data_IF_095855849583
#
_entry.id   IF_095855849583
#
_cell.length_a   1.000
_cell.length_b   1.000
_cell.length_c   1.000
_cell.angle_alpha   90.00
_cell.angle_beta   90.00
_cell.angle_gamma   90.00
#
_symmetry.space_group_name_H-M   'P 1'
#
loop_
_entity.id
_entity.type
_entity.pdbx_description
1 polymer ?
#
# COMPACT_ATOMS: atom_id res chain seq x y z
N UNK A 1 -12.58 4.42 -5.83
CA UNK A 1 -12.73 2.99 -5.10
C UNK A 1 -14.18 1.90 -5.47
N UNK A 2 -13.49 0.88 -5.56
CA UNK A 2 -15.05 -0.11 -6.09
C UNK A 2 -14.83 -1.57 -4.86
N UNK A 3 -16.38 -2.25 -4.84
CA UNK A 3 -16.59 -3.43 -3.98
C UNK A 3 -17.82 -3.91 -4.01
N UNK A 4 -17.56 -4.83 -4.15
CA UNK A 4 -18.86 -6.13 -4.05
C UNK A 4 -19.83 -6.18 -2.82
N UNK A 5 -20.78 -6.51 -2.56
CA UNK A 5 -21.38 -7.24 -1.40
C UNK A 5 -20.65 -5.98 0.04
N UNK A 6 -20.34 -4.97 -0.32
CA UNK A 6 -20.22 -3.82 0.93
C UNK A 6 -21.53 -3.75 1.51
N UNK A 7 -21.08 -3.66 3.01
CA UNK A 7 -22.08 -3.18 3.66
C UNK A 7 -22.76 -1.80 3.65
N UNK A 8 -22.68 -1.19 3.02
CA UNK A 8 -22.93 0.23 2.45
C UNK A 8 -22.11 1.48 1.41
N UNK A 9 -22.78 2.51 1.10
CA UNK A 9 -21.75 3.39 0.04
C UNK A 9 -20.46 3.82 1.52
N UNK A 10 -20.73 4.30 2.91
CA UNK A 10 -19.74 4.43 3.48
C UNK A 10 -18.21 3.92 3.16
N UNK A 11 -18.73 2.25 2.67
CA UNK A 11 -17.23 1.41 2.99
C UNK A 11 -16.29 2.30 1.65
N UNK A 12 -16.91 2.38 0.45
CA UNK A 12 -15.96 3.46 -0.86
C UNK A 12 -15.95 4.97 -0.72
N UNK A 13 -16.53 5.65 0.16
CA UNK A 13 -15.98 6.85 0.69
C UNK A 13 -15.19 6.88 1.38
N UNK A 14 -15.00 6.17 2.61
CA UNK A 14 -14.07 6.01 3.59
C UNK A 14 -12.48 5.42 3.15
N UNK A 15 -12.68 4.67 1.65
CA UNK A 15 -11.39 4.58 1.37
C UNK A 15 -10.91 5.40 0.67
N UNK A 16 -12.00 6.10 -0.29
CA UNK A 16 -11.43 7.33 -0.82
C UNK A 16 -10.80 8.78 -0.24
N UNK A 17 -11.39 9.01 0.96
CA UNK A 17 -11.00 9.77 2.16
C UNK A 17 -9.55 9.13 2.76
N UNK A 18 -10.17 8.35 2.58
CA UNK A 18 -8.54 7.79 3.89
C UNK A 18 -7.53 7.99 2.56
N UNK A 19 -7.37 7.40 1.52
CA UNK A 19 -6.12 7.08 0.24
C UNK A 19 -5.72 9.03 0.33
N UNK A 20 -6.89 9.95 0.15
CA UNK A 20 -6.52 10.93 0.21
C UNK A 20 -6.17 11.69 1.23
N UNK A 21 -6.32 11.82 2.50
CA UNK A 21 -6.01 12.41 3.51
C UNK A 21 -4.57 11.79 4.12
N UNK A 22 -4.56 10.56 4.04
CA UNK A 22 -2.85 10.08 3.85
C UNK A 22 -1.75 9.93 3.79
N UNK A 23 -0.67 10.75 4.21
CA UNK A 23 0.45 11.26 3.45
C UNK A 23 1.67 9.75 3.56
N UNK A 24 2.73 9.93 2.61
CA UNK A 24 4.00 9.24 2.32
C UNK A 24 3.88 8.28 1.22
N UNK A 25 4.45 7.28 1.19
CA UNK A 25 4.44 5.93 0.08
C UNK A 25 2.86 5.70 -0.43
N UNK A 26 2.84 5.83 -1.31
CA UNK A 26 1.93 5.33 -2.40
C UNK A 26 1.36 3.42 -1.46
N UNK A 27 1.66 3.13 -1.44
CA UNK A 27 1.95 1.48 -0.38
C UNK A 27 1.08 2.03 0.97
N UNK A 28 1.77 2.89 1.54
CA UNK A 28 0.65 3.30 3.02
C UNK A 28 -0.37 3.90 2.73
N UNK A 29 -0.43 5.09 1.71
CA UNK A 29 -1.95 5.21 0.99
C UNK A 29 -2.84 4.36 0.77
N UNK A 30 -2.48 3.23 -0.02
CA UNK A 30 -3.77 2.31 -0.23
C UNK A 30 -3.82 1.59 0.98
N UNK A 31 -2.87 0.95 1.85
CA UNK A 31 -3.26 0.46 3.04
C UNK A 31 -4.22 1.42 3.56
N UNK A 32 -4.20 2.53 4.00
CA UNK A 32 -4.97 3.45 4.29
C UNK A 32 -6.56 3.36 3.77
N UNK A 33 -6.29 3.21 2.55
CA UNK A 33 -7.59 2.98 1.99
C UNK A 33 -8.13 1.58 2.28
N UNK A 34 -7.51 0.65 2.48
CA UNK A 34 -8.87 -0.62 2.63
C UNK A 34 -8.94 -0.42 4.05
N UNK A 35 -7.98 0.20 5.36
CA UNK A 35 -8.76 0.60 6.59
C UNK A 35 -10.03 1.34 6.96
N UNK A 36 -9.99 2.61 5.91
CA UNK A 36 -11.01 3.52 5.48
C UNK A 36 -12.03 2.29 5.55
N UNK A 37 -11.98 1.71 4.16
CA UNK A 37 -13.06 0.79 3.78
C UNK A 37 -13.99 0.03 4.73
N UNK A 38 -12.85 -0.79 5.46
CA UNK A 38 -13.62 -1.57 6.74
C UNK A 38 -14.02 -1.14 7.59
N UNK A 39 -13.29 0.13 8.08
CA UNK A 39 -13.91 0.73 8.98
C UNK A 39 -15.23 1.55 8.60
N UNK A 40 -15.64 1.47 7.43
CA UNK A 40 -16.91 1.68 7.26
C UNK A 40 -18.17 0.34 6.71
N UNK A 41 -17.51 -0.57 7.70
CA UNK A 41 -17.94 -2.05 7.58
C UNK A 41 -17.76 -3.10 6.45
N UNK A 42 -16.61 -2.66 5.68
CA UNK A 42 -16.25 -3.65 4.79
C UNK A 42 -16.89 -4.59 4.17
N UNK A 43 -16.47 -5.66 3.19
CA UNK A 43 -17.26 -6.93 2.72
C UNK A 43 -18.73 -7.25 4.22
N UNK A 44 -19.78 -7.77 3.53
CA UNK A 44 -20.44 -8.49 4.40
C UNK A 44 -20.13 -9.59 5.28
N UNK A 45 -19.38 -10.36 4.29
CA UNK A 45 -19.16 -11.68 4.91
C UNK A 45 -17.72 -11.80 5.59
N UNK A 46 -17.34 -9.90 6.02
CA UNK A 46 -16.25 -10.39 6.91
C UNK A 46 -14.85 -10.09 6.22
N UNK A 47 -13.92 -10.26 6.46
CA UNK A 47 -11.94 -10.22 5.77
C UNK A 47 -11.16 -11.70 6.26
N UNK A 48 -10.89 -11.99 5.31
CA UNK A 48 -9.57 -13.15 5.15
C UNK A 48 -8.67 -13.11 5.02
N UNK A 49 -8.83 -12.29 3.57
CA UNK A 49 -7.33 -11.95 2.85
C UNK A 49 -7.15 -10.59 2.31
N UNK A 50 -6.01 -10.04 2.67
CA UNK A 50 -6.04 -8.65 1.86
C UNK A 50 -4.15 -8.72 1.40
N UNK A 51 -4.41 -8.06 -0.15
CA UNK A 51 -3.04 -7.95 -1.42
C UNK A 51 -2.95 -6.26 -1.58
N UNK A 52 -1.78 -6.32 -1.94
CA UNK A 52 -1.03 -4.94 -2.37
C UNK A 52 0.05 -5.14 -3.59
N UNK A 53 -0.22 -4.64 -4.61
CA UNK A 53 0.47 -4.79 -5.62
C UNK A 53 0.85 -3.05 -5.79
N UNK A 54 2.28 -2.51 -6.25
CA UNK A 54 2.89 -1.54 -6.38
C UNK A 54 3.85 -1.99 -7.56
N UNK A 55 3.38 -1.03 -8.55
CA UNK A 55 4.62 -0.90 -10.44
C UNK A 55 4.65 0.20 -10.64
N UNK A 56 5.91 0.13 -10.60
CA UNK A 56 6.84 1.49 -11.80
C UNK A 56 8.15 1.12 -12.72
N UNK A 57 7.81 1.40 -13.71
CA UNK A 57 8.57 1.35 -14.24
C UNK A 57 10.31 1.39 -14.21
N UNK A 58 11.17 0.41 -14.03
CA UNK A 58 12.42 0.24 -14.48
C UNK A 58 12.56 0.08 -12.57
N UNK A 59 11.59 0.07 -11.70
CA UNK A 59 11.94 0.74 -10.10
C UNK A 59 11.39 -0.91 -9.41
N UNK A 60 11.55 -2.13 -10.10
CA UNK A 60 11.19 -3.83 -9.74
C UNK A 60 12.68 -3.83 -8.45
N UNK A 61 12.01 -5.08 -7.93
CA UNK A 61 13.39 -5.71 -7.32
C UNK A 61 14.31 -6.72 -7.92
N UNK A 62 13.96 -6.99 -8.96
CA UNK A 62 14.45 -8.10 -9.67
C UNK A 62 14.92 -7.24 -11.36
N UNK A 63 15.71 -8.06 -11.98
CA UNK A 63 15.97 -8.01 -13.10
C UNK A 63 14.65 -8.29 -14.55
N UNK A 64 14.25 -7.08 -14.70
CA UNK A 64 13.25 -7.66 -16.00
C UNK A 64 11.66 -7.48 -15.50
N UNK A 65 12.18 -6.27 -14.03
CA UNK A 65 10.36 -6.74 -13.13
C UNK A 65 9.84 -5.44 -13.11
N UNK A 66 8.97 -4.91 -13.05
CA UNK A 66 8.62 -3.42 -12.64
C UNK A 66 7.86 -3.70 -11.76
N UNK A 67 7.73 -4.22 -10.58
CA UNK A 67 7.13 -4.45 -8.93
C UNK A 67 7.64 -4.25 -8.07
N UNK A 68 7.45 -3.45 -7.91
CA UNK A 68 8.30 -2.60 -6.50
C UNK A 68 7.77 -3.32 -5.06
N UNK A 69 6.73 -3.52 -5.48
CA UNK A 69 6.01 -4.29 -4.14
C UNK A 69 5.11 -5.67 -4.57
N UNK A 70 4.83 -6.41 -3.92
CA UNK A 70 3.51 -7.50 -3.92
C UNK A 70 3.99 -7.68 -3.33
N UNK A 71 2.68 -7.69 -1.54
CA UNK A 71 2.40 -8.04 -0.59
C UNK A 71 1.21 -8.89 -0.85
N UNK A 72 0.98 -9.81 0.18
CA UNK A 72 -0.45 -10.76 0.12
C UNK A 72 -0.36 -11.29 1.19
N UNK A 73 -1.15 -11.80 1.75
CA UNK A 73 -2.09 -12.49 3.42
C UNK A 73 -3.55 -12.74 3.00
N UNK A 74 -3.31 -14.29 2.95
CA UNK A 74 -3.86 -15.40 2.18
C UNK A 74 -4.97 -15.81 3.56
N UNK A 75 -4.69 -16.10 4.48
CA UNK A 75 -5.50 -16.17 5.58
C UNK A 75 -4.89 -15.84 6.86
N UNK A 76 -6.18 -14.45 7.26
CA UNK A 76 -5.84 -14.53 8.71
C UNK A 76 -7.09 -13.61 9.44
N UNK A 77 -7.44 -13.42 10.09
CA UNK A 77 -8.40 -12.48 10.81
C UNK A 77 -8.74 -11.22 10.80
N UNK A 78 -7.62 -10.70 11.03
CA UNK A 78 -7.11 -9.43 10.64
C UNK A 78 -6.35 -9.16 9.13
N UNK A 79 -6.47 -9.18 8.02
CA UNK A 79 -5.30 -9.31 6.89
C UNK A 79 -4.70 -8.14 6.73
N UNK A 80 -5.80 -7.00 6.82
CA UNK A 80 -5.48 -5.92 6.16
C UNK A 80 -4.49 -5.08 6.90
N UNK A 81 -4.81 -5.20 8.84
CA UNK A 81 -3.56 -5.01 9.86
C UNK A 81 -2.49 -5.50 10.01
N UNK A 82 -2.71 -6.84 9.08
CA UNK A 82 -0.93 -7.87 9.08
C UNK A 82 -0.32 -7.07 7.81
N UNK A 83 -1.61 -7.02 6.50
CA UNK A 83 -0.87 -6.49 4.72
C UNK A 83 -0.09 -4.93 5.61
N UNK A 84 -0.74 -4.18 6.28
CA UNK A 84 -0.47 -2.69 7.07
C UNK A 84 1.03 -2.81 7.65
N UNK A 85 1.37 -3.90 8.71
CA UNK A 85 2.82 -4.13 8.98
C UNK A 85 3.68 -4.28 8.43
N UNK A 86 3.49 -5.80 7.35
CA UNK A 86 4.21 -6.04 6.04
C UNK A 86 4.49 -4.68 5.17
N UNK A 87 3.32 -3.70 4.82
CA UNK A 87 3.75 -2.90 3.98
C UNK A 87 4.99 -1.47 4.96
N UNK A 88 5.01 -1.39 5.95
CA UNK A 88 5.61 -0.29 7.00
C UNK A 88 7.12 -1.01 7.18
N UNK A 89 6.91 -2.53 7.27
CA UNK A 89 8.19 -3.25 7.16
C UNK A 89 9.38 -2.84 5.58
N UNK A 90 8.37 -2.75 4.69
CA UNK A 90 9.06 -2.80 3.59
C UNK A 90 9.51 -1.24 3.01
N UNK A 91 8.67 -0.05 3.64
CA UNK A 91 8.75 1.21 3.63
C UNK A 91 10.13 1.38 4.20
N UNK A 92 10.10 0.31 5.55
CA UNK A 92 11.16 1.13 6.63
C UNK A 92 12.90 0.63 5.85
N UNK A 93 12.82 -1.00 4.93
CA UNK A 93 13.43 -1.30 4.51
C UNK A 93 14.30 -0.37 2.96
N UNK A 94 13.38 -0.11 2.36
CA UNK A 94 13.07 1.30 1.62
C UNK A 94 14.15 2.65 1.60
N UNK A 95 13.69 2.63 3.08
CA UNK A 95 13.89 4.05 3.71
C UNK A 95 15.75 3.97 4.12
N UNK A 96 15.88 2.63 4.40
CA UNK A 96 17.30 2.65 4.46
C UNK A 96 17.71 2.00 3.83
N UNK A 97 17.73 2.34 2.46
CA UNK A 97 18.62 2.03 1.29
C UNK A 97 19.81 2.80 0.92
N UNK A 98 20.66 2.38 1.27
CA UNK A 98 22.07 3.50 0.70
C UNK A 98 22.22 4.18 -0.67
N UNK A 99 21.78 3.17 -1.26
CA UNK A 99 21.37 3.58 -2.68
C UNK A 99 20.43 3.35 -3.56
N UNK A 100 19.38 5.05 -3.82
CA UNK A 100 17.73 4.18 -4.28
C UNK A 100 18.09 4.11 -5.54
N UNK A 101 17.50 2.99 -6.15
CA UNK A 101 17.25 2.84 -7.69
C UNK A 101 17.10 4.30 -8.51
N UNK A 102 17.86 4.45 -9.17
CA UNK A 102 18.23 5.68 -10.38
C UNK A 102 16.64 5.94 -10.73
N UNK A 103 16.22 7.02 -10.41
CA UNK A 103 14.52 7.36 -11.34
C UNK A 103 13.49 6.98 -10.32
N UNK A 104 13.60 5.81 -9.04
CA UNK A 104 12.84 5.37 -8.65
C UNK A 104 12.66 6.32 -6.54
N UNK A 105 13.70 7.27 -6.78
CA UNK A 105 13.62 8.41 -5.50
C UNK A 105 11.90 8.61 -5.25
N UNK A 106 12.09 8.55 -3.45
CA UNK A 106 10.60 8.20 -2.94
C UNK A 106 9.16 6.97 -3.19
N UNK A 107 10.13 5.96 -3.82
CA UNK A 107 9.26 5.03 -4.08
C UNK A 107 8.64 4.07 -3.05
N UNK A 108 8.11 4.07 -2.57
CA UNK A 108 7.72 3.42 -1.47
C UNK A 108 8.55 3.58 -0.54
N UNK A 109 9.00 4.76 -0.17
CA UNK A 109 9.80 5.03 0.91
C UNK A 109 11.27 5.19 0.47
N UNK A 110 11.84 5.16 -0.46
CA UNK A 110 13.51 5.30 -0.64
C UNK A 110 13.44 6.96 -0.45
N UNK A 111 14.94 6.81 -0.31
CA UNK A 111 15.49 8.20 0.14
C UNK A 111 15.60 9.05 -1.30
N UNK A 112 14.98 10.38 -1.07
CA UNK A 112 14.58 10.91 -2.30
C UNK A 112 16.51 12.10 -2.51
N UNK A 113 16.66 12.04 -3.25
CA UNK A 113 18.34 12.79 -4.02
C UNK A 113 17.75 13.92 -3.33
N UNK A 114 18.77 14.46 -2.43
CA UNK A 114 18.83 15.78 -2.47
C UNK A 114 19.19 16.39 -3.89
N UNK A 115 18.32 17.83 -4.37
CA UNK A 115 18.88 18.35 -4.93
C UNK A 115 19.83 19.48 -4.47
N UNK A 116 20.84 19.77 -5.33
CA UNK A 116 21.66 20.61 -4.63
C UNK A 116 21.17 21.91 -5.49
N UNK A 117 20.58 22.73 -4.10
CA UNK A 117 20.37 23.78 -4.76
C UNK A 117 21.83 24.69 -5.13
#
# INVERSE_FOLDING_TARGET
AQGNILAGPQVVDNMVKNFEETQGPLSLRLVAALEGGQAGGGDTRGQQSAALIVVKKNCGVWLHNDVVLRLQVDDNPEPIKELRRLVELSVNREKNRRRPTPGCEGVNGAPRTAVAR
#
